data_IF_976810885101
#
_entry.id   IF_976810885101
#
_cell.length_a   1.000
_cell.length_b   1.000
_cell.length_c   1.000
_cell.angle_alpha   90.00
_cell.angle_beta   90.00
_cell.angle_gamma   90.00
#
_symmetry.space_group_name_H-M   'P 1'
#
loop_
_entity.id
_entity.type
_entity.pdbx_description
1 polymer ?
#
# COMPACT_ATOMS: atom_id res chain seq x y z
N UNK A 1 -21.94 1.09 2.42
CA UNK A 1 -21.84 0.22 3.07
C UNK A 1 -20.72 0.58 3.93
N UNK A 2 -19.24 0.23 3.40
CA UNK A 2 -18.21 0.70 4.32
C UNK A 2 -18.05 1.70 5.10
N UNK A 3 -18.70 2.69 5.07
CA UNK A 3 -18.93 4.04 5.65
C UNK A 3 -18.85 4.22 7.01
N UNK A 4 -20.75 3.46 6.80
CA UNK A 4 -21.24 3.28 8.11
C UNK A 4 -21.26 2.19 8.15
N UNK A 5 -20.43 0.78 8.34
CA UNK A 5 -19.81 -0.41 8.88
C UNK A 5 -18.48 0.11 10.23
N UNK A 6 -17.61 0.73 9.29
CA UNK A 6 -16.24 0.76 9.66
C UNK A 6 -15.34 2.05 9.90
N UNK A 7 -15.76 3.61 9.61
CA UNK A 7 -15.42 4.93 9.91
C UNK A 7 -16.70 5.84 10.02
N UNK A 8 -16.53 6.74 9.85
CA UNK A 8 -17.16 8.05 10.52
C UNK A 8 -18.62 7.83 10.30
N UNK A 9 -19.32 6.95 9.79
CA UNK A 9 -21.01 6.74 9.60
C UNK A 9 -21.22 6.35 10.71
N UNK A 10 -23.16 6.45 10.85
CA UNK A 10 -23.90 5.74 12.05
C UNK A 10 -25.34 5.54 11.54
N UNK A 11 -25.13 4.82 10.26
CA UNK A 11 -26.92 4.19 9.78
C UNK A 11 -27.57 3.63 10.53
N UNK A 12 -28.56 3.97 11.04
CA UNK A 12 -28.84 3.09 11.79
C UNK A 12 -29.70 1.23 11.03
N UNK A 13 -29.37 0.15 11.75
CA UNK A 13 -29.66 -1.35 10.96
C UNK A 13 -28.27 -1.59 10.18
N UNK A 14 -27.00 -0.96 10.06
CA UNK A 14 -25.52 -1.32 9.68
C UNK A 14 -25.15 -1.87 11.32
N UNK A 15 -24.83 -2.97 10.76
CA UNK A 15 -23.77 -3.77 12.17
C UNK A 15 -22.42 -3.04 11.98
N UNK A 16 -21.95 -2.31 12.96
CA UNK A 16 -20.87 -2.10 13.43
C UNK A 16 -19.79 -2.99 14.27
N UNK A 17 -18.66 -3.81 13.35
CA UNK A 17 -18.06 -4.86 13.95
C UNK A 17 -17.24 -4.44 15.73
N UNK A 18 -17.12 -3.44 15.24
CA UNK A 18 -16.14 -2.53 16.51
C UNK A 18 -16.93 -1.96 17.30
N UNK A 19 -18.17 -1.79 17.53
CA UNK A 19 -19.19 -0.87 18.34
C UNK A 19 -19.18 0.36 17.66
N UNK A 20 -18.87 1.27 18.49
CA UNK A 20 -18.72 2.68 18.35
C UNK A 20 -17.40 3.03 17.82
N UNK A 21 -16.30 2.11 18.10
CA UNK A 21 -15.39 2.60 17.54
C UNK A 21 -15.16 2.56 15.62
N UNK A 22 -14.24 3.70 15.55
CA UNK A 22 -14.16 3.87 14.13
C UNK A 22 -12.55 4.23 13.42
N UNK A 23 -12.23 3.08 12.49
CA UNK A 23 -11.07 2.74 12.16
C UNK A 23 -10.29 3.86 11.36
N UNK A 24 -9.00 4.45 11.77
CA UNK A 24 -8.58 5.76 11.30
C UNK A 24 -7.97 5.87 9.40
N UNK A 25 -9.21 4.85 8.80
CA UNK A 25 -8.73 4.95 6.97
C UNK A 25 -8.92 3.63 6.57
N UNK A 26 -8.67 3.72 5.60
CA UNK A 26 -8.79 2.37 4.47
C UNK A 26 -7.27 2.38 3.36
N UNK A 27 -7.08 1.01 3.36
CA UNK A 27 -5.97 0.64 2.53
C UNK A 27 -6.60 -0.07 1.65
N UNK A 28 -6.50 0.67 0.37
CA UNK A 28 -6.56 -0.36 -1.11
C UNK A 28 -5.84 -1.52 -1.69
N UNK A 29 -5.72 -2.87 -0.77
CA UNK A 29 -5.25 -4.06 -1.49
C UNK A 29 -6.21 -4.88 -2.54
N UNK A 30 -5.69 -4.29 -3.67
CA UNK A 30 -6.60 -5.32 -4.48
C UNK A 30 -5.87 -6.01 -5.43
N UNK A 31 -5.81 -7.34 -4.86
CA UNK A 31 -4.99 -8.41 -5.61
C UNK A 31 -6.00 -9.26 -6.73
N UNK A 32 -7.36 -9.17 -6.43
CA UNK A 32 -7.85 -10.40 -7.15
C UNK A 32 -9.05 -9.04 -8.27
N UNK A 33 -9.58 -9.80 -9.35
CA UNK A 33 -10.63 -8.95 -9.77
C UNK A 33 -10.81 -8.29 -11.05
N UNK A 34 -11.43 -7.46 -11.40
CA UNK A 34 -11.71 -6.02 -12.34
C UNK A 34 -10.98 -5.12 -11.65
N UNK A 35 -10.28 -4.09 -12.64
CA UNK A 35 -9.76 -2.86 -12.20
C UNK A 35 -10.89 -1.61 -11.82
N UNK A 36 -12.00 -2.34 -11.82
CA UNK A 36 -13.54 -1.28 -11.94
C UNK A 36 -13.73 -0.62 -10.84
N UNK A 37 -13.73 0.79 -10.91
CA UNK A 37 -15.00 2.01 -9.52
C UNK A 37 -13.86 2.32 -8.54
N UNK A 38 -13.07 1.75 -8.44
CA UNK A 38 -11.71 2.00 -7.64
C UNK A 38 -11.41 3.35 -6.89
N UNK A 39 -11.46 4.16 -8.21
CA UNK A 39 -11.33 5.11 -8.57
C UNK A 39 -12.84 6.47 -7.70
N UNK A 40 -13.90 6.07 -8.40
CA UNK A 40 -15.27 6.30 -7.97
C UNK A 40 -15.24 6.02 -6.22
N UNK A 41 -14.82 4.90 -5.77
CA UNK A 41 -14.77 4.16 -4.31
C UNK A 41 -14.33 5.34 -3.44
N UNK A 42 -12.53 5.70 -3.88
CA UNK A 42 -12.08 6.46 -3.33
C UNK A 42 -12.36 8.06 -3.44
N UNK A 43 -13.33 8.60 -4.50
CA UNK A 43 -13.81 9.93 -4.62
C UNK A 43 -15.04 10.09 -3.44
N UNK A 44 -15.75 8.78 -3.56
CA UNK A 44 -16.71 8.46 -2.48
C UNK A 44 -16.38 9.03 -1.10
N UNK A 45 -15.35 7.60 -0.77
CA UNK A 45 -14.94 8.16 0.81
C UNK A 45 -14.31 9.56 1.03
N UNK A 46 -13.70 10.08 0.13
CA UNK A 46 -13.20 11.55 0.20
C UNK A 46 -14.41 12.66 0.57
N UNK A 47 -15.49 12.43 -0.12
CA UNK A 47 -16.78 13.14 -0.15
C UNK A 47 -17.32 12.68 1.28
N UNK A 48 -17.18 11.74 2.11
CA UNK A 48 -17.74 11.37 3.08
C UNK A 48 -16.60 12.04 4.31
N UNK A 49 -15.42 11.72 4.06
CA UNK A 49 -14.48 12.45 4.95
C UNK A 49 -14.14 14.06 5.06
N UNK A 50 -14.51 14.39 4.15
CA UNK A 50 -14.46 16.00 4.17
C UNK A 50 -16.05 16.49 4.70
N UNK A 51 -17.36 16.05 4.90
CA UNK A 51 -17.93 16.00 5.78
C UNK A 51 -18.11 15.85 6.96
N UNK A 52 -17.42 14.32 7.57
CA UNK A 52 -16.69 14.11 8.75
C UNK A 52 -15.88 14.94 9.30
N UNK A 53 -14.94 15.62 8.30
CA UNK A 53 -13.83 16.42 9.31
C UNK A 53 -14.25 17.44 10.00
N UNK A 54 -15.68 18.08 9.09
CA UNK A 54 -16.08 19.35 9.07
C UNK A 54 -17.04 19.02 10.98
N UNK A 55 -17.55 18.07 11.36
CA UNK A 55 -18.11 17.85 12.05
C UNK A 55 -17.59 17.43 13.29
N UNK A 56 -16.25 16.41 13.28
CA UNK A 56 -15.66 15.96 14.21
C UNK A 56 -13.73 16.48 14.35
N UNK A 57 -13.62 17.31 13.08
CA UNK A 57 -12.03 17.47 13.17
C UNK A 57 -10.96 16.24 13.12
N UNK A 58 -11.80 15.13 13.12
CA UNK A 58 -11.36 13.90 12.40
C UNK A 58 -10.95 13.34 11.25
N UNK A 59 -9.73 12.74 10.75
CA UNK A 59 -9.63 12.94 9.36
C UNK A 59 -9.73 11.00 8.90
N UNK A 60 -9.96 10.57 8.38
CA UNK A 60 -9.85 9.55 7.58
C UNK A 60 -9.09 8.97 6.62
N UNK A 61 -7.75 8.61 6.57
CA UNK A 61 -7.02 8.35 6.08
C UNK A 61 -7.00 7.10 4.55
N UNK A 62 -7.11 7.59 3.53
CA UNK A 62 -6.53 6.84 2.20
C UNK A 62 -5.47 6.14 1.83
N UNK A 63 -5.48 5.36 2.09
CA UNK A 63 -4.04 4.39 1.80
C UNK A 63 -4.19 3.43 0.82
N UNK A 64 -2.99 3.15 -0.11
CA UNK A 64 -3.41 2.19 -1.18
C UNK A 64 -1.73 1.30 -0.92
N UNK A 65 -1.86 -0.08 -1.40
CA UNK A 65 -1.08 -0.84 -1.26
C UNK A 65 -0.77 -1.62 -2.89
N UNK A 66 -0.66 -0.96 -3.73
CA UNK A 66 -0.47 -1.77 -5.41
C UNK A 66 0.91 -2.78 -5.31
N UNK A 67 0.90 -3.36 -6.35
CA UNK A 67 2.02 -4.22 -6.99
C UNK A 67 3.46 -3.46 -7.82
N UNK A 68 4.60 -3.99 -7.10
CA UNK A 68 5.77 -3.33 -7.51
C UNK A 68 5.26 -2.92 -9.55
N UNK A 69 4.92 -3.49 -10.14
CA UNK A 69 4.85 -3.04 -11.66
C UNK A 69 4.21 -2.17 -11.68
N UNK A 70 4.76 -0.69 -12.30
CA UNK A 70 4.35 0.36 -12.90
C UNK A 70 3.93 -0.19 -14.49
N UNK A 71 2.75 0.99 -14.57
CA UNK A 71 1.53 1.31 -13.14
C UNK A 71 1.13 0.18 -13.15
N UNK A 72 0.29 -0.09 -11.67
CA UNK A 72 -0.67 -0.84 -11.15
C UNK A 72 -1.78 -1.87 -11.86
N UNK A 73 -1.95 -2.11 -12.44
CA UNK A 73 -3.54 -2.96 -13.19
C UNK A 73 -4.60 -2.38 -12.45
N UNK A 74 -4.69 -2.53 -11.64
CA UNK A 74 -6.02 -2.03 -11.27
C UNK A 74 -5.63 -1.02 -10.29
N UNK A 75 -5.08 -0.17 -9.83
CA UNK A 75 -5.06 0.79 -9.11
C UNK A 75 -4.99 1.73 -9.38
N UNK A 76 -4.23 1.67 -10.75
CA UNK A 76 -4.05 3.26 -12.04
C UNK A 76 -4.66 4.30 -11.39
N UNK A 77 -6.02 4.04 -11.80
CA UNK A 77 -7.08 5.31 -11.91
C UNK A 77 -7.77 5.92 -10.56
N UNK A 78 -7.58 4.90 -9.49
CA UNK A 78 -7.65 5.02 -7.81
C UNK A 78 -6.76 6.56 -7.85
N UNK A 79 -5.28 5.58 -7.95
CA UNK A 79 -4.31 6.65 -7.90
C UNK A 79 -4.13 7.78 -8.83
N UNK A 80 -4.68 7.76 -9.65
CA UNK A 80 -4.34 8.94 -10.67
C UNK A 80 -5.75 9.95 -9.48
N UNK A 81 -6.23 9.37 -8.71
CA UNK A 81 -7.33 10.82 -7.81
C UNK A 81 -6.32 11.99 -7.38
N UNK A 82 -5.16 11.25 -6.50
CA UNK A 82 -4.59 12.09 -5.68
C UNK A 82 -5.10 11.38 -4.15
N UNK A 83 -6.21 10.94 -3.92
CA UNK A 83 -6.50 10.86 -2.88
C UNK A 83 -5.96 10.27 -1.77
N UNK A 84 -4.70 9.75 -2.35
CA UNK A 84 -3.79 8.92 -1.36
C UNK A 84 -2.57 9.21 -0.94
N UNK A 85 -2.56 9.19 0.86
CA UNK A 85 -1.56 9.87 1.21
C UNK A 85 -0.66 9.47 1.83
N UNK A 86 -0.61 7.63 1.41
CA UNK A 86 0.42 6.90 1.54
C UNK A 86 0.38 5.88 0.67
N UNK A 87 1.15 5.38 -0.33
CA UNK A 87 1.13 4.09 -1.25
C UNK A 87 2.45 3.47 -1.13
N UNK A 88 2.12 2.16 -0.70
CA UNK A 88 2.86 0.62 -0.37
C UNK A 88 3.36 0.34 -1.24
N UNK A 89 4.06 0.05 -1.85
CA UNK A 89 4.64 -0.48 -3.12
C UNK A 89 5.16 -1.39 -3.30
N UNK A 90 4.33 -3.09 -3.10
CA UNK A 90 4.66 -4.29 -2.81
C UNK A 90 6.15 -5.06 -3.73
N UNK A 91 7.38 -5.03 -3.46
CA UNK A 91 8.26 -5.84 -4.30
C UNK A 91 8.58 -7.01 -4.09
N UNK A 92 7.51 -8.08 -3.36
CA UNK A 92 7.28 -8.54 -3.25
C UNK A 92 5.81 -9.71 -3.53
N UNK A 93 5.48 -10.50 -3.74
CA UNK A 93 4.53 -11.80 -3.76
C UNK A 93 4.00 -12.11 -5.03
N UNK A 94 4.66 -11.44 -6.33
CA UNK A 94 4.64 -11.98 -7.37
C UNK A 94 5.50 -12.40 -8.07
N UNK A 95 6.04 -13.75 -8.00
CA UNK A 95 6.89 -14.80 -8.53
C UNK A 95 7.41 -14.60 -10.02
N UNK A 96 6.94 -13.74 -10.85
CA UNK A 96 7.12 -13.44 -12.58
C UNK A 96 7.38 -12.03 -12.71
N UNK A 97 7.41 -10.94 -11.80
CA UNK A 97 7.87 -9.76 -12.18
C UNK A 97 8.93 -9.45 -11.71
N UNK A 98 10.11 -8.94 -13.00
CA UNK A 98 11.12 -8.10 -12.42
C UNK A 98 11.39 -7.27 -11.89
N UNK A 99 10.18 -6.22 -11.03
CA UNK A 99 10.40 -5.16 -9.76
C UNK A 99 10.24 -5.70 -8.65
N UNK A 100 9.90 -7.49 -8.58
CA UNK A 100 9.97 -7.53 -7.36
C UNK A 100 11.39 -8.12 -6.76
N UNK A 101 11.79 -7.83 -5.23
CA UNK A 101 13.02 -7.81 -4.86
C UNK A 101 13.82 -9.15 -4.95
N UNK A 102 12.80 -10.13 -4.94
CA UNK A 102 13.25 -11.56 -5.23
C UNK A 102 13.26 -12.20 -6.46
N UNK A 103 13.44 -11.22 -7.95
CA UNK A 103 13.46 -11.44 -9.38
C UNK A 103 15.04 -10.55 -9.50
N UNK A 104 14.23 -9.37 -9.65
CA UNK A 104 15.21 -7.94 -10.25
C UNK A 104 16.33 -7.46 -8.94
N UNK A 105 16.14 -7.85 -7.83
CA UNK A 105 16.91 -7.75 -6.85
C UNK A 105 16.75 -6.40 -5.88
N UNK A 106 18.12 -5.17 -6.06
CA UNK A 106 17.67 -3.70 -5.81
C UNK A 106 17.66 -3.12 -7.24
N UNK A 107 18.63 -3.78 -8.05
CA UNK A 107 18.32 -2.66 -9.41
C UNK A 107 16.71 -2.87 -9.75
N UNK A 108 16.24 -4.21 -9.74
CA UNK A 108 15.11 -4.17 -10.34
C UNK A 108 13.99 -3.34 -9.60
N UNK A 109 14.17 -3.01 -8.29
CA UNK A 109 13.54 -2.35 -7.22
C UNK A 109 13.72 -0.81 -7.69
N UNK A 110 14.86 -0.90 -7.45
CA UNK A 110 15.53 0.28 -7.61
C UNK A 110 14.68 1.47 -8.93
N UNK A 111 14.16 0.72 -10.33
CA UNK A 111 14.06 1.33 -11.85
C UNK A 111 12.46 1.67 -11.26
N UNK A 112 11.69 0.23 -11.04
CA UNK A 112 10.15 0.61 -10.91
C UNK A 112 10.16 1.71 -10.08
N UNK A 113 10.82 1.74 -8.63
CA UNK A 113 10.50 2.72 -7.56
C UNK A 113 10.53 3.87 -8.01
N UNK A 114 11.78 4.35 -8.50
CA UNK A 114 12.03 5.97 -9.50
C UNK A 114 10.68 6.05 -10.51
N UNK A 115 9.91 5.14 -11.12
CA UNK A 115 8.54 5.75 -11.55
C UNK A 115 7.29 5.95 -10.63
N UNK A 116 7.48 5.00 -9.74
CA UNK A 116 6.08 5.10 -8.99
C UNK A 116 6.55 6.65 -8.18
N UNK A 117 7.82 7.10 -7.45
CA UNK A 117 7.73 8.42 -6.67
C UNK A 117 7.60 9.51 -7.91
N UNK A 118 8.39 9.54 -9.22
CA UNK A 118 8.25 10.85 -9.81
C UNK A 118 6.72 10.97 -10.17
N UNK A 119 5.75 9.77 -10.38
CA UNK A 119 4.34 9.72 -10.65
C UNK A 119 3.24 10.53 -9.70
N UNK A 120 3.89 9.83 -8.29
CA UNK A 120 2.51 10.51 -7.14
C UNK A 120 3.43 11.11 -6.00
N UNK A 121 3.83 12.80 -6.83
CA UNK A 121 4.80 13.45 -5.96
C UNK A 121 3.84 13.80 -4.54
N UNK A 122 2.74 13.81 -4.13
CA UNK A 122 1.93 14.42 -3.34
C UNK A 122 1.30 13.36 -2.17
N UNK A 123 1.84 12.42 -2.69
CA UNK A 123 1.64 11.06 -2.00
C UNK A 123 2.79 10.58 -1.04
N UNK A 124 2.93 10.11 0.38
CA UNK A 124 4.40 9.88 0.83
C UNK A 124 4.56 8.15 0.25
N UNK A 125 5.47 7.37 -0.66
CA UNK A 125 5.82 6.23 -0.65
C UNK A 125 6.65 5.62 -0.05
N UNK A 126 5.83 4.19 0.21
CA UNK A 126 7.31 3.17 1.02
C UNK A 126 7.22 2.05 0.51
N UNK A 127 8.32 1.46 0.56
CA UNK A 127 9.27 0.35 -0.03
C UNK A 127 8.52 -1.13 0.71
N UNK A 128 8.09 -1.98 -0.15
CA UNK A 128 7.00 -2.90 0.77
C UNK A 128 8.11 -4.02 0.10
N UNK A 129 8.54 -4.86 1.28
CA UNK A 129 9.36 -6.01 1.27
C UNK A 129 8.85 -6.86 2.54
N UNK A 130 8.73 -8.19 1.89
CA UNK A 130 8.48 -9.19 3.13
C UNK A 130 9.51 -9.65 4.07
N UNK A 131 8.94 -9.81 4.92
CA UNK A 131 10.02 -10.40 6.28
C UNK A 131 10.66 -11.28 6.08
N UNK A 132 9.56 -12.39 5.66
CA UNK A 132 10.15 -14.11 5.30
C UNK A 132 9.10 -13.98 3.79
N UNK A 133 9.35 -15.60 3.13
CA UNK A 133 8.58 -15.84 2.20
C UNK A 133 7.53 -17.03 2.93
N UNK A 134 6.40 -16.80 3.08
CA UNK A 134 5.49 -17.32 3.16
C UNK A 134 5.40 -18.64 2.50
N UNK A 135 5.35 -20.44 3.20
CA UNK A 135 5.53 -21.06 2.55
C UNK A 135 7.07 -22.14 2.01
N UNK A 136 8.05 -21.94 2.52
CA UNK A 136 8.84 -23.07 2.29
C UNK A 136 8.78 -23.95 3.43
N UNK A 137 8.89 -25.33 2.59
CA UNK A 137 9.38 -26.50 3.39
C UNK A 137 9.80 -26.57 4.64
N UNK A 138 9.72 -27.55 5.55
CA UNK A 138 10.34 -27.41 6.82
C UNK A 138 11.89 -27.88 6.28
N UNK A 139 12.94 -27.14 6.15
CA UNK A 139 14.48 -27.63 6.32
C UNK A 139 15.39 -27.27 4.76
N UNK A 140 13.93 -26.46 4.09
CA UNK A 140 14.74 -25.72 2.33
C UNK A 140 15.25 -24.28 3.35
N UNK A 141 16.69 -24.74 2.88
CA UNK A 141 17.33 -22.65 2.74
C UNK A 141 16.17 -21.58 2.59
N UNK A 142 16.55 -20.77 3.97
CA UNK A 142 15.67 -19.83 4.00
C UNK A 142 15.28 -19.22 2.67
N UNK A 143 14.13 -18.84 2.16
CA UNK A 143 13.98 -17.68 0.80
C UNK A 143 14.70 -16.87 1.13
N UNK A 144 15.15 -16.11 -0.25
CA UNK A 144 16.14 -15.02 -0.26
C UNK A 144 15.18 -13.64 0.48
N UNK A 145 16.07 -13.73 2.09
CA UNK A 145 15.84 -12.50 2.84
C UNK A 145 16.29 -11.64 2.01
N UNK A 146 15.75 -10.40 2.57
CA UNK A 146 16.20 -9.38 1.95
C UNK A 146 17.36 -9.16 3.22
N UNK A 147 18.57 -9.20 3.25
CA UNK A 147 19.49 -9.55 4.22
C UNK A 147 19.55 -8.30 4.18
N UNK A 148 19.48 -7.79 6.00
CA UNK A 148 19.92 -6.57 6.33
C UNK A 148 20.94 -5.40 5.53
N UNK A 149 21.83 -6.09 5.55
CA UNK A 149 23.27 -5.56 4.98
C UNK A 149 22.84 -5.40 3.52
N UNK A 150 22.37 -5.91 2.82
CA UNK A 150 21.84 -5.58 1.08
C UNK A 150 20.86 -4.21 1.14
N UNK A 151 19.91 -4.29 2.23
CA UNK A 151 18.47 -3.59 2.54
C UNK A 151 19.51 -2.15 2.87
N UNK A 152 20.41 -2.34 3.58
CA UNK A 152 20.72 -0.95 4.81
C UNK A 152 22.13 -0.12 3.83
N UNK A 153 22.58 -1.38 3.39
CA UNK A 153 23.81 -0.70 2.36
C UNK A 153 23.44 -0.48 0.83
N UNK A 154 22.75 -0.90 0.63
CA UNK A 154 22.92 -1.13 -0.97
C UNK A 154 21.21 -0.62 -1.72
N UNK A 155 20.35 -0.63 -0.73
CA UNK A 155 18.80 -0.60 -0.99
C UNK A 155 18.13 0.72 -0.66
N UNK A 156 18.46 0.68 0.77
CA UNK A 156 18.26 2.26 1.53
C UNK A 156 18.53 3.77 0.87
N UNK A 157 20.21 3.30 0.57
CA UNK A 157 20.85 4.83 0.17
C UNK A 157 19.88 5.22 -1.14
N UNK A 158 19.59 4.54 -2.22
CA UNK A 158 19.06 4.46 -3.37
C UNK A 158 17.93 5.03 -3.24
N UNK A 159 16.46 4.24 -2.66
CA UNK A 159 15.35 4.76 -2.36
C UNK A 159 15.01 5.83 -1.49
N UNK A 160 16.00 6.35 -0.61
CA UNK A 160 15.60 7.16 0.25
C UNK A 160 16.05 8.85 -0.43
N UNK A 161 16.23 8.92 -1.99
CA UNK A 161 16.79 10.27 -2.78
C UNK A 161 15.09 10.70 -2.98
N UNK A 162 14.47 9.84 -2.82
CA UNK A 162 12.77 10.43 -3.49
C UNK A 162 12.48 11.19 -2.21
N UNK A 163 11.94 12.81 -2.34
CA UNK A 163 11.70 13.83 -1.74
C UNK A 163 10.50 13.09 -0.99
N UNK A 164 9.92 12.07 -1.42
CA UNK A 164 8.97 11.91 -1.05
C UNK A 164 8.43 10.32 -0.74
N UNK A 165 9.60 9.92 -0.15
CA UNK A 165 9.93 8.77 0.73
C UNK A 165 9.34 8.37 1.93
N UNK A 166 8.30 7.26 1.67
CA UNK A 166 7.63 7.52 3.87
C UNK A 166 8.27 6.47 4.17
N UNK A 167 9.00 5.42 4.08
CA UNK A 167 9.97 4.45 4.58
C UNK A 167 9.57 3.24 4.11
N UNK A 168 9.97 2.21 5.01
CA UNK A 168 9.82 0.69 4.36
C UNK A 168 8.73 -0.04 5.07
N UNK A 169 7.73 -0.57 4.46
CA UNK A 169 6.64 -1.43 4.75
C UNK A 169 7.08 -3.08 5.08
N UNK A 170 7.08 -3.88 6.21
CA UNK A 170 7.33 -4.98 6.27
C UNK A 170 6.17 -5.99 6.20
N UNK A 171 5.86 -6.89 5.23
CA UNK A 171 5.06 -7.83 5.18
C UNK A 171 6.01 -9.29 5.40
N UNK A 172 5.07 -10.04 6.66
CA UNK A 172 4.19 -9.64 7.66
C UNK A 172 5.53 -10.01 9.17
N UNK A 173 4.90 -9.77 9.99
CA UNK A 173 5.73 -10.51 11.13
C UNK A 173 4.99 -11.40 11.82
N UNK A 174 5.72 -12.45 11.85
CA UNK A 174 5.32 -13.74 11.82
C UNK A 174 6.03 -14.01 13.91
N UNK A 175 5.67 -14.24 14.56
CA UNK A 175 5.44 -14.44 16.05
C UNK A 175 5.43 -15.78 16.46
#
# INVERSE_FOLDING_TARGET
HLWNAHLGGGRNGVLRPFGDAAVDGVDFYIDHGAPDNYDELARRLDYFNSMYYHATAKHVRLTATPRCAFPDRRLERALETGLFERIHVRFYGDEEERCSYKNGGVDGVVEEWEKWTARYPGSQLYVGLAAAESGVPDGAPPPVEVYLKYLYYDLLPKVQKADNYGGIMIWDRFT
#
